data_IF_607563354646
#
_entry.id   IF_607563354646
#
_cell.length_a   1.000
_cell.length_b   1.000
_cell.length_c   1.000
_cell.angle_alpha   90.00
_cell.angle_beta   90.00
_cell.angle_gamma   90.00
#
_symmetry.space_group_name_H-M   'P 1'
#
loop_
_entity.id
_entity.type
_entity.pdbx_description
1 polymer ?
#
# COMPACT_ATOMS: atom_id res chain seq x y z
N UNK A 1 -17.57 12.92 8.04
CA UNK A 1 -16.63 11.72 7.66
C UNK A 1 -15.32 12.04 6.76
N UNK A 2 -14.12 11.92 6.91
CA UNK A 2 -13.09 12.13 5.76
C UNK A 2 -12.31 11.33 4.72
N UNK A 3 -13.64 10.32 4.26
CA UNK A 3 -13.01 9.28 3.74
C UNK A 3 -13.14 9.09 2.13
N UNK A 4 -12.94 8.78 1.26
CA UNK A 4 -13.72 8.22 -0.14
C UNK A 4 -13.61 6.58 -0.31
N UNK A 5 -14.81 6.40 -0.63
CA UNK A 5 -14.51 4.51 -0.64
C UNK A 5 -14.98 4.24 -2.26
N UNK A 6 -14.17 3.48 -2.83
CA UNK A 6 -14.00 3.07 -4.07
C UNK A 6 -14.58 2.14 -4.34
N UNK A 7 -15.89 1.76 -5.19
CA UNK A 7 -16.52 0.35 -5.22
C UNK A 7 -15.52 -0.47 -6.42
N UNK A 8 -15.66 -1.77 -6.29
CA UNK A 8 -14.80 -2.33 -7.14
C UNK A 8 -15.79 -2.68 -8.41
N UNK A 9 -15.87 -1.60 -9.39
CA UNK A 9 -16.74 -1.62 -10.38
C UNK A 9 -15.90 -0.88 -11.38
N UNK A 10 -16.10 -0.97 -12.53
CA UNK A 10 -15.36 -0.45 -13.99
C UNK A 10 -16.59 0.68 -14.23
N UNK A 11 -15.67 2.02 -14.72
CA UNK A 11 -16.32 3.19 -15.20
C UNK A 11 -16.93 4.15 -14.13
N UNK A 12 -16.54 4.02 -12.94
CA UNK A 12 -16.62 5.04 -11.76
C UNK A 12 -15.60 6.50 -12.15
N UNK A 13 -16.44 7.41 -11.97
CA UNK A 13 -15.65 9.02 -12.13
C UNK A 13 -14.84 8.94 -10.84
N UNK A 14 -13.61 8.53 -10.66
CA UNK A 14 -12.77 9.16 -9.64
C UNK A 14 -12.25 10.81 -9.69
N UNK A 15 -12.70 10.91 -8.27
CA UNK A 15 -12.57 12.47 -8.18
C UNK A 15 -10.94 12.89 -8.43
N UNK A 16 -10.98 14.09 -9.45
CA UNK A 16 -9.88 14.86 -9.47
C UNK A 16 -8.36 14.91 -8.47
N UNK A 17 -9.02 15.34 -7.56
CA UNK A 17 -8.20 15.28 -5.97
C UNK A 17 -8.58 14.63 -5.21
N UNK A 18 -7.78 13.71 -5.35
CA UNK A 18 -7.70 12.28 -3.94
C UNK A 18 -7.47 13.00 -2.62
N UNK A 19 -6.43 13.62 -2.62
CA UNK A 19 -5.51 14.25 -0.98
C UNK A 19 -6.22 15.19 -0.91
N UNK A 20 -7.96 15.45 -1.05
CA UNK A 20 -8.68 16.43 -0.50
C UNK A 20 -9.70 15.41 0.66
N UNK A 21 -9.48 14.20 0.24
CA UNK A 21 -9.49 13.26 1.54
C UNK A 21 -8.62 12.63 2.72
N UNK A 22 -8.80 12.32 3.92
CA UNK A 22 -7.64 11.79 4.64
C UNK A 22 -7.79 10.61 4.62
N UNK A 23 -8.45 9.69 3.79
CA UNK A 23 -8.26 8.20 3.63
C UNK A 23 -9.18 7.89 2.32
N UNK A 24 -8.48 6.95 1.65
CA UNK A 24 -8.97 6.55 0.51
C UNK A 24 -9.35 4.89 0.51
N UNK A 25 -10.74 4.49 0.20
CA UNK A 25 -10.82 3.16 0.45
C UNK A 25 -10.75 2.30 -0.74
N UNK A 26 -10.49 1.62 -1.22
CA UNK A 26 -10.29 0.39 -2.29
C UNK A 26 -11.13 -1.04 -1.45
N UNK A 27 -12.80 -0.84 -2.56
CA UNK A 27 -13.53 -2.27 -1.98
C UNK A 27 -12.60 -3.66 -2.96
N UNK A 28 -12.31 -4.70 -2.24
CA UNK A 28 -12.10 -6.14 -3.38
C UNK A 28 -12.92 -6.98 -3.42
N UNK A 29 -13.27 -7.65 -4.23
CA UNK A 29 -14.12 -9.10 -4.07
C UNK A 29 -13.41 -9.81 -4.14
N UNK A 30 -11.91 -9.92 -4.49
CA UNK A 30 -11.01 -10.98 -4.36
C UNK A 30 -9.56 -10.60 -3.33
N UNK A 31 -8.65 -11.53 -3.46
CA UNK A 31 -7.41 -11.17 -2.49
C UNK A 31 -6.72 -9.89 -2.62
N UNK A 32 -6.72 -9.69 -3.98
CA UNK A 32 -5.89 -9.05 -5.01
C UNK A 32 -6.74 -7.49 -4.82
N UNK A 33 -5.95 -6.48 -4.26
CA UNK A 33 -6.27 -5.25 -4.69
C UNK A 33 -6.01 -4.83 -6.00
N UNK A 34 -5.38 -5.23 -7.04
CA UNK A 34 -5.00 -4.98 -8.46
C UNK A 34 -5.80 -5.60 -9.06
N UNK A 35 -6.95 -6.39 -8.68
CA UNK A 35 -8.20 -6.55 -9.58
C UNK A 35 -9.25 -5.92 -9.45
N UNK A 36 -9.45 -5.38 -8.14
CA UNK A 36 -9.90 -3.52 -8.53
C UNK A 36 -8.77 -2.49 -10.03
N UNK A 37 -10.69 -2.67 -10.77
CA UNK A 37 -10.14 -1.82 -12.09
C UNK A 37 -9.48 -0.24 -11.54
N UNK A 38 -9.67 0.14 -10.82
CA UNK A 38 -9.29 1.82 -10.21
C UNK A 38 -8.40 1.72 -9.14
N UNK A 39 -7.50 0.74 -9.13
CA UNK A 39 -6.44 0.24 -8.21
C UNK A 39 -5.38 1.36 -8.64
N UNK A 40 -4.82 1.21 -10.31
CA UNK A 40 -4.09 1.83 -10.45
C UNK A 40 -3.63 3.17 -10.77
N UNK A 41 -5.76 3.75 -11.31
CA UNK A 41 -5.62 5.05 -11.41
C UNK A 41 -5.47 5.67 -10.32
N UNK A 42 -6.06 5.01 -8.84
CA UNK A 42 -5.40 5.59 -7.37
C UNK A 42 -3.99 5.59 -7.16
N UNK A 43 -3.36 4.74 -7.39
CA UNK A 43 -1.66 4.52 -7.14
C UNK A 43 -1.04 5.68 -7.79
N UNK A 44 -2.05 6.16 -9.55
CA UNK A 44 -0.91 7.03 -10.14
C UNK A 44 -1.52 8.74 -9.45
N UNK A 45 -2.92 8.66 -8.96
CA UNK A 45 -3.31 9.89 -8.29
C UNK A 45 -2.96 10.09 -6.68
N UNK A 46 -2.77 9.31 -5.84
CA UNK A 46 -2.46 9.42 -4.95
C UNK A 46 -1.00 10.61 -4.63
N UNK A 47 -0.97 11.40 -3.57
CA UNK A 47 0.15 12.60 -3.48
C UNK A 47 0.68 12.68 -2.03
N UNK A 48 1.80 12.62 -1.60
CA UNK A 48 1.88 13.84 -0.64
C UNK A 48 2.37 14.96 -0.89
N UNK A 49 1.17 15.72 -0.29
CA UNK A 49 1.72 17.57 0.13
C UNK A 49 0.87 18.21 -1.36
N UNK A 50 0.57 17.75 -2.13
CA UNK A 50 0.13 18.62 -3.33
C UNK A 50 1.12 18.40 -4.98
N UNK A 51 0.75 19.30 -5.69
CA UNK A 51 1.60 18.53 -7.32
C UNK A 51 2.64 19.02 -6.90
N UNK A 52 3.66 18.10 -7.55
CA UNK A 52 2.75 17.23 -8.46
C UNK A 52 3.38 15.57 -8.05
N UNK A 53 3.46 14.37 -8.82
CA UNK A 53 2.54 13.41 -8.34
C UNK A 53 3.31 12.55 -7.19
N UNK A 54 2.58 11.32 -6.57
CA UNK A 54 3.81 10.20 -5.73
C UNK A 54 4.92 10.59 -6.79
N UNK A 55 5.60 10.75 -5.51
CA UNK A 55 7.78 10.96 -6.21
C UNK A 55 7.50 9.01 -6.67
N UNK A 56 7.94 8.91 -7.75
CA UNK A 56 8.76 7.50 -7.84
C UNK A 56 9.01 6.83 -6.58
N UNK A 57 9.85 7.32 -5.72
CA UNK A 57 10.95 6.73 -4.64
C UNK A 57 9.71 7.49 -3.25
N UNK A 58 8.24 7.37 -3.57
CA UNK A 58 7.81 7.01 -2.45
C UNK A 58 7.44 5.83 -1.79
N UNK A 59 8.02 5.82 -0.37
CA UNK A 59 7.48 4.22 0.14
C UNK A 59 5.97 4.12 0.17
N UNK A 60 5.95 2.61 0.09
CA UNK A 60 4.79 1.94 0.25
C UNK A 60 4.51 1.27 1.71
N UNK A 61 4.22 1.64 3.20
CA UNK A 61 4.25 0.78 4.13
C UNK A 61 3.00 0.18 3.95
N UNK A 62 3.34 -1.40 4.06
CA UNK A 62 2.25 -2.29 4.29
C UNK A 62 2.08 -3.32 5.22
N UNK A 63 0.72 -3.20 5.90
CA UNK A 63 0.40 -3.83 6.75
C UNK A 63 -0.94 -4.57 7.26
N UNK A 64 -1.75 -5.52 7.70
CA UNK A 64 -2.67 -5.99 7.75
C UNK A 64 -2.86 -7.45 7.84
N UNK A 65 -3.75 -7.96 7.32
CA UNK A 65 -4.14 -9.67 6.94
C UNK A 65 -4.48 -10.12 5.80
N UNK A 66 -4.56 -10.98 5.39
CA UNK A 66 -3.32 -12.06 5.80
C UNK A 66 -1.70 -11.94 5.04
N UNK A 67 -0.76 -12.03 6.03
CA UNK A 67 0.74 -12.43 5.32
C UNK A 67 0.83 -13.17 3.94
N UNK A 68 0.12 -14.39 3.84
CA UNK A 68 0.91 -15.01 2.28
C UNK A 68 -0.40 -15.02 1.22
N UNK A 69 -1.08 -14.10 2.17
CA UNK A 69 -2.58 -13.60 0.78
C UNK A 69 -3.17 -12.48 0.56
N UNK A 70 -3.86 -11.28 1.01
CA UNK A 70 -4.17 -9.87 0.65
C UNK A 70 -2.17 -9.33 0.81
N UNK A 71 -1.74 -9.25 1.81
CA UNK A 71 -0.57 -8.83 2.24
C UNK A 71 0.35 -8.96 1.11
N UNK A 72 0.73 -10.34 0.94
CA UNK A 72 1.59 -11.13 -0.19
C UNK A 72 0.89 -9.97 -1.68
N UNK A 73 -0.07 -10.09 -1.78
CA UNK A 73 -0.36 -10.17 -3.25
C UNK A 73 -0.44 -8.27 -3.41
N UNK A 74 -0.98 -7.55 -2.56
CA UNK A 74 -0.62 -5.93 -2.51
C UNK A 74 0.80 -6.20 -2.46
N UNK A 75 1.88 -6.52 -1.56
CA UNK A 75 3.04 -6.12 -1.04
C UNK A 75 3.82 -6.60 -3.06
N UNK A 76 3.11 -7.52 -3.15
CA UNK A 76 3.96 -8.35 -4.63
C UNK A 76 3.64 -7.46 -5.77
N UNK A 77 2.05 -7.32 -6.04
CA UNK A 77 1.68 -6.05 -7.20
C UNK A 77 2.38 -4.26 -7.41
N UNK A 78 2.50 -4.25 -6.06
CA UNK A 78 3.42 -2.55 -5.68
C UNK A 78 5.33 -3.37 -6.39
N UNK A 79 5.70 -4.14 -5.89
CA UNK A 79 6.69 -3.87 -6.42
C UNK A 79 6.98 -4.49 -8.20
N UNK A 80 6.04 -5.12 -8.25
CA UNK A 80 6.10 -5.69 -9.99
C UNK A 80 5.95 -4.21 -10.77
N UNK A 81 5.22 -2.99 -10.17
CA UNK A 81 5.30 -1.90 -10.53
C UNK A 81 6.33 -0.96 -10.02
N UNK A 82 7.65 -1.38 -9.96
CA UNK A 82 8.42 -0.52 -9.15
C UNK A 82 8.51 0.40 -8.29
N UNK A 83 7.58 0.05 -6.97
CA UNK A 83 7.45 0.87 -6.05
C UNK A 83 8.20 0.47 -5.15
N UNK A 84 8.45 0.77 -4.19
CA UNK A 84 9.27 1.09 -2.54
C UNK A 84 8.06 0.42 -1.50
N UNK A 85 8.80 -1.16 -1.49
CA UNK A 85 7.59 -1.36 -0.24
C UNK A 85 8.37 -1.70 0.79
N UNK A 86 8.18 -1.24 2.06
CA UNK A 86 8.14 -1.69 3.36
C UNK A 86 6.96 -2.34 3.93
N UNK A 87 7.28 -4.12 4.46
CA UNK A 87 6.50 -4.66 5.07
C UNK A 87 6.41 -4.59 6.14
N UNK A 88 5.34 -4.30 7.80
CA UNK A 88 5.27 -4.04 9.03
C UNK A 88 5.77 -5.31 9.72
N UNK A 89 6.52 -5.82 10.55
CA UNK A 89 6.25 -7.26 10.48
C UNK A 89 5.75 -7.56 11.81
N UNK A 90 5.48 -6.78 12.74
CA UNK A 90 4.66 -6.84 13.70
C UNK A 90 3.23 -6.27 13.59
N UNK A 91 3.28 -5.94 12.12
CA UNK A 91 1.27 -5.56 11.76
C UNK A 91 0.88 -6.32 10.85
N UNK A 92 1.45 -7.28 10.87
CA UNK A 92 0.81 -8.40 9.82
C UNK A 92 0.58 -9.87 10.51
N UNK A 93 -0.12 -10.65 10.08
CA UNK A 93 -0.55 -11.85 10.86
C UNK A 93 -0.52 -13.05 9.71
N UNK A 94 -0.70 -14.80 9.94
CA UNK A 94 -0.03 -15.22 8.87
C UNK A 94 -1.17 -16.56 9.98
N UNK A 95 -1.62 -17.45 8.81
CA UNK A 95 -2.32 -18.62 9.33
C UNK A 95 -1.68 -19.57 9.36
N UNK A 96 -0.73 -19.89 8.47
CA UNK A 96 0.41 -21.04 8.93
C UNK A 96 1.89 -20.61 9.05
N UNK A 97 2.60 -20.90 9.74
CA UNK A 97 3.95 -20.39 9.70
C UNK A 97 4.52 -20.21 9.19
N UNK A 98 4.51 -21.48 8.02
CA UNK A 98 5.91 -21.82 7.11
C UNK A 98 5.05 -20.91 5.69
N UNK A 99 4.26 -20.92 5.52
CA UNK A 99 3.73 -19.73 4.37
C UNK A 99 4.02 -18.41 4.84
N UNK A 100 3.49 -18.34 5.69
CA UNK A 100 4.06 -16.75 6.52
C UNK A 100 5.23 -16.83 6.26
N UNK A 101 6.73 -17.69 6.53
CA UNK A 101 7.89 -17.36 6.17
C UNK A 101 8.62 -17.60 4.83
N UNK A 102 7.89 -18.41 3.92
CA UNK A 102 8.18 -18.35 2.47
C UNK A 102 7.11 -17.11 1.64
N UNK A 103 6.45 -16.72 2.29
CA UNK A 103 5.75 -15.35 1.59
C UNK A 103 6.98 -14.11 2.12
N UNK A 104 7.34 -13.77 3.18
CA UNK A 104 8.54 -12.92 3.66
C UNK A 104 9.74 -13.31 2.31
N UNK A 105 10.22 -14.80 2.64
CA UNK A 105 11.32 -14.99 2.07
C UNK A 105 11.00 -14.05 0.33
N UNK A 106 9.86 -14.72 0.09
CA UNK A 106 9.76 -14.25 -1.51
C UNK A 106 9.72 -12.57 -1.94
N UNK A 107 9.12 -11.80 -1.44
CA UNK A 107 9.01 -10.07 -0.42
C UNK A 107 9.86 -9.72 -1.02
N UNK A 108 11.04 -9.91 0.41
CA UNK A 108 12.47 -9.57 0.04
C UNK A 108 13.28 -10.03 -1.03
N UNK A 109 13.09 -11.12 -1.50
CA UNK A 109 13.70 -11.40 -2.87
C UNK A 109 13.38 -11.11 -4.02
N UNK A 110 12.45 -9.79 -3.72
CA UNK A 110 11.73 -9.39 -4.69
C UNK A 110 12.04 -7.61 -4.52
N UNK A 111 12.62 -7.27 -3.36
CA UNK A 111 13.20 -6.18 -3.29
C UNK A 111 12.26 -5.27 -1.89
N UNK A 112 11.29 -5.69 -0.98
CA UNK A 112 10.61 -5.43 0.01
C UNK A 112 11.69 -5.27 1.03
N UNK A 113 11.34 -4.13 1.78
CA UNK A 113 12.17 -3.85 2.90
C UNK A 113 11.22 -4.58 4.43
N UNK A 114 11.93 -5.25 5.20
CA UNK A 114 10.94 -5.53 6.67
C UNK A 114 11.25 -4.46 7.62
N UNK A 115 10.44 -3.95 8.01
CA UNK A 115 10.05 -3.02 9.31
C UNK A 115 9.51 -3.40 10.64
N UNK A 116 9.49 -2.79 11.68
CA UNK A 116 8.69 -3.07 12.59
C UNK A 116 7.87 -1.55 12.84
N UNK A 117 6.93 -1.52 13.74
CA UNK A 117 6.25 -0.76 13.79
C UNK A 117 6.59 0.60 14.22
N UNK A 118 7.82 0.57 15.20
CA UNK A 118 8.33 2.01 15.42
C UNK A 118 9.07 2.78 14.70
N UNK A 119 10.21 1.62 13.81
CA UNK A 119 10.51 2.04 11.97
C UNK A 119 9.53 2.70 10.93
N UNK A 120 8.33 2.17 11.12
CA UNK A 120 7.25 3.22 10.15
C UNK A 120 6.45 4.48 10.54
N UNK A 121 6.49 4.50 12.48
CA UNK A 121 6.31 5.75 12.70
C UNK A 121 7.96 6.73 12.44
N UNK A 122 8.85 6.02 12.47
CA UNK A 122 10.19 7.19 12.07
C UNK A 122 10.16 7.80 10.84
N UNK A 123 9.43 6.63 10.28
CA UNK A 123 9.32 6.78 8.76
C UNK A 123 8.58 8.26 8.10
N UNK A 124 7.40 7.94 8.81
CA UNK A 124 6.53 9.59 8.80
C UNK A 124 6.74 11.04 9.93
N UNK A 125 7.52 10.62 10.56
CA UNK A 125 7.94 11.53 11.41
C UNK A 125 9.27 12.39 10.85
N UNK A 126 9.79 11.27 10.10
CA UNK A 126 10.87 12.29 9.05
C UNK A 126 10.00 12.78 7.64
N UNK A 127 9.79 12.02 7.03
CA UNK A 127 8.82 12.37 6.16
C UNK A 127 8.00 14.25 6.51
N UNK A 128 7.14 13.89 7.58
CA UNK A 128 6.12 15.48 7.86
C UNK A 128 7.46 16.67 8.57
N UNK A 129 9.01 16.14 8.90
CA UNK A 129 9.31 17.07 9.12
C UNK A 129 10.53 17.59 7.87
N UNK A 130 10.39 16.88 6.53
CA UNK A 130 10.90 17.47 5.74
C UNK A 130 10.00 18.58 4.60
N UNK A 131 8.34 18.30 5.26
CA UNK A 131 7.51 19.07 4.24
C UNK A 131 7.38 20.22 5.37
N UNK A 132 8.06 20.50 6.47
CA UNK A 132 8.09 21.57 7.20
C UNK A 132 9.04 23.23 7.17
#
# INVERSE_FOLDING_TARGET
ENFYRIPNQAGIALPEDLGKFQQIILEKQTLDVFDNPNTESVLERLRPGGKPPINKDAEFVVFGVVTEYCVRLAAKGLLERGRRVALVTDAIETLDPADGRRTLEELTGRGARLINTDEALALLEAAVAHHA
#
